data_IF_434407474133
#
_entry.id   IF_434407474133
#
_cell.length_a   1.000
_cell.length_b   1.000
_cell.length_c   1.000
_cell.angle_alpha   90.00
_cell.angle_beta   90.00
_cell.angle_gamma   90.00
#
_symmetry.space_group_name_H-M   'P 1'
#
loop_
_entity.id
_entity.type
_entity.pdbx_description
1 polymer ?
#
# COMPACT_ATOMS: atom_id res chain seq x y z
N UNK A 1 -4.35 21.26 -16.98
CA UNK A 1 -3.58 20.52 -17.49
C UNK A 1 -3.66 19.06 -17.69
N UNK A 2 -2.37 18.46 -18.56
CA UNK A 2 -2.90 17.14 -19.10
C UNK A 2 -2.03 16.51 -17.10
N UNK A 3 -2.43 15.24 -16.65
CA UNK A 3 -2.03 14.64 -15.88
C UNK A 3 -1.13 14.05 -16.17
N UNK A 4 -0.40 13.44 -15.05
CA UNK A 4 0.84 12.16 -15.62
C UNK A 4 0.13 10.98 -16.37
N UNK A 5 -0.62 10.51 -16.21
CA UNK A 5 -1.01 9.35 -17.27
C UNK A 5 -2.09 9.52 -17.51
N UNK A 6 -3.05 10.64 -18.28
CA UNK A 6 -4.14 10.89 -18.82
C UNK A 6 -4.15 10.22 -20.09
N UNK A 7 -2.93 9.38 -20.74
CA UNK A 7 -2.97 9.16 -21.97
C UNK A 7 -3.25 7.13 -22.01
N UNK A 8 -2.78 7.07 -20.62
CA UNK A 8 -2.90 5.12 -20.05
C UNK A 8 -4.39 5.18 -20.04
N UNK A 9 -4.65 3.62 -20.68
CA UNK A 9 -6.06 3.35 -20.35
C UNK A 9 -5.54 1.86 -19.45
N UNK A 10 -6.35 1.78 -18.56
CA UNK A 10 -6.16 0.58 -17.95
C UNK A 10 -7.33 -0.33 -17.88
N UNK A 11 -7.46 -1.58 -17.86
CA UNK A 11 -8.79 -2.18 -17.92
C UNK A 11 -7.88 -3.44 -16.54
N UNK A 12 -9.18 -3.44 -15.33
CA UNK A 12 -8.72 -3.45 -14.16
C UNK A 12 -10.16 -4.95 -13.54
N UNK A 13 -9.43 -5.95 -13.82
CA UNK A 13 -10.18 -7.41 -13.40
C UNK A 13 -10.00 -7.33 -11.99
N UNK A 14 -9.06 -6.50 -10.80
CA UNK A 14 -8.75 -6.51 -9.59
C UNK A 14 -9.98 -6.78 -8.71
N UNK A 15 -9.55 -7.44 -7.85
CA UNK A 15 -10.43 -7.38 -7.14
C UNK A 15 -9.83 -7.13 -5.53
N UNK A 16 -10.55 -7.33 -4.26
CA UNK A 16 -10.33 -7.01 -3.18
C UNK A 16 -9.41 -5.64 -2.12
N UNK A 17 -7.73 -5.83 -2.51
CA UNK A 17 -6.85 -5.05 -2.01
C UNK A 17 -5.84 -4.99 -2.96
N UNK A 18 -4.87 -5.81 -3.11
CA UNK A 18 -3.38 -5.68 -3.60
C UNK A 18 -3.73 -4.92 -4.90
N UNK A 19 -4.57 -5.27 -6.22
CA UNK A 19 -4.63 -5.00 -6.90
C UNK A 19 -5.58 -3.53 -7.41
N UNK A 20 -6.65 -3.51 -6.22
CA UNK A 20 -7.36 -2.22 -6.57
C UNK A 20 -6.89 -1.24 -6.04
N UNK A 21 -5.90 -1.48 -4.81
CA UNK A 21 -4.74 -0.20 -4.54
C UNK A 21 -3.89 0.45 -5.66
N UNK A 22 -3.23 -0.91 -6.33
CA UNK A 22 -2.49 -0.49 -7.35
C UNK A 22 -3.33 0.56 -8.47
N UNK A 23 -4.92 0.19 -8.95
CA UNK A 23 -5.22 0.37 -9.73
C UNK A 23 -5.90 2.03 -9.56
N UNK A 24 -6.26 2.02 -7.87
CA UNK A 24 -6.24 3.38 -7.53
C UNK A 24 -5.11 4.64 -7.75
N UNK A 25 -4.02 4.22 -7.16
CA UNK A 25 -2.63 4.66 -7.47
C UNK A 25 -2.88 5.45 -8.91
N UNK A 26 -2.90 4.91 -10.10
CA UNK A 26 -3.26 4.98 -11.28
C UNK A 26 -4.07 5.96 -11.57
N UNK A 27 -5.25 6.03 -10.89
CA UNK A 27 -6.75 6.66 -11.10
C UNK A 27 -6.38 7.99 -10.32
N UNK A 28 -5.75 8.12 -9.69
CA UNK A 28 -5.32 9.37 -8.98
C UNK A 28 -4.41 10.44 -9.64
N UNK A 29 -3.84 9.63 -10.46
CA UNK A 29 -2.91 10.46 -11.52
C UNK A 29 -3.04 10.43 -12.84
N UNK A 30 -4.33 10.20 -12.86
CA UNK A 30 -5.11 10.79 -14.46
C UNK A 30 -5.42 9.31 -15.73
N UNK A 31 -4.69 8.20 -15.08
CA UNK A 31 -5.23 7.07 -15.75
C UNK A 31 -6.87 6.82 -16.01
N UNK A 32 -7.19 6.30 -17.30
CA UNK A 32 -8.69 5.77 -17.30
C UNK A 32 -8.24 4.82 -17.19
N UNK A 33 -9.14 4.55 -15.63
CA UNK A 33 -9.05 2.78 -15.47
C UNK A 33 -10.16 2.55 -15.26
N UNK A 34 -10.46 1.73 -15.89
CA UNK A 34 -12.26 1.02 -16.66
C UNK A 34 -12.09 -0.20 -15.19
N UNK A 35 -12.40 -0.10 -14.20
CA UNK A 35 -12.93 -1.48 -13.18
C UNK A 35 -14.13 -2.30 -14.10
N UNK A 36 -13.60 -3.71 -14.35
CA UNK A 36 -14.61 -4.75 -14.99
C UNK A 36 -15.08 -5.91 -13.75
N UNK A 37 -16.15 -5.37 -13.67
CA UNK A 37 -16.48 -6.64 -12.83
C UNK A 37 -17.71 -8.04 -13.15
N UNK A 38 -18.16 -8.98 -12.84
CA UNK A 38 -19.07 -9.76 -12.54
C UNK A 38 -20.44 -9.07 -12.71
N UNK A 39 -21.38 -9.18 -13.89
CA UNK A 39 -22.45 -8.91 -13.56
C UNK A 39 -23.44 -9.35 -12.32
N UNK A 40 -24.10 -8.64 -11.71
CA UNK A 40 -24.78 -9.18 -10.49
C UNK A 40 -23.62 -9.81 -8.96
N UNK A 41 -22.81 -9.53 -9.46
CA UNK A 41 -22.25 -10.18 -8.01
C UNK A 41 -21.05 -8.97 -7.75
N UNK A 42 -20.44 -8.43 -8.70
CA UNK A 42 -19.30 -7.42 -8.25
C UNK A 42 -17.98 -7.54 -7.84
N UNK A 43 -17.08 -6.82 -7.06
CA UNK A 43 -15.90 -7.15 -6.44
C UNK A 43 -16.65 -7.67 -4.92
N UNK A 44 -16.01 -8.53 -4.12
CA UNK A 44 -16.16 -9.08 -3.14
C UNK A 44 -16.15 -8.00 -2.05
N UNK A 45 -15.50 -6.62 -2.22
CA UNK A 45 -15.37 -5.72 -1.41
C UNK A 45 -16.74 -4.53 -0.97
N UNK A 46 -17.33 -4.87 -2.33
CA UNK A 46 -18.76 -4.78 -1.86
C UNK A 46 -19.58 -5.11 -0.61
N UNK A 47 -19.77 -6.49 0.16
CA UNK A 47 -20.04 -6.71 0.72
C UNK A 47 -19.49 -6.25 2.53
N UNK A 48 -18.18 -5.85 2.09
CA UNK A 48 -17.09 -6.09 3.37
C UNK A 48 -17.71 -4.69 4.00
N UNK A 49 -17.37 -4.41 4.92
CA UNK A 49 -17.33 -2.88 6.01
C UNK A 49 -16.04 -2.72 6.10
N UNK A 50 -15.97 -1.91 7.34
CA UNK A 50 -16.83 -0.96 7.28
C UNK A 50 -18.41 -0.56 6.53
N UNK A 51 -19.38 -0.38 6.79
CA UNK A 51 -20.30 0.51 6.18
C UNK A 51 -20.86 1.70 7.09
N UNK A 52 -21.27 2.92 5.44
CA UNK A 52 -21.77 3.82 5.82
C UNK A 52 -22.95 3.54 5.02
N UNK A 53 -24.60 4.03 5.78
CA UNK A 53 -25.60 4.00 5.00
C UNK A 53 -25.61 2.70 3.94
N UNK A 54 -25.14 1.41 4.16
CA UNK A 54 -25.21 0.40 3.45
C UNK A 54 -24.44 0.09 2.75
N UNK A 55 -23.08 1.07 2.11
CA UNK A 55 -22.51 1.62 1.32
C UNK A 55 -21.15 0.76 1.58
N UNK A 56 -20.23 0.36 1.04
CA UNK A 56 -18.53 -0.30 1.89
C UNK A 56 -17.61 0.67 2.11
N UNK A 57 -17.14 1.18 2.41
CA UNK A 57 -16.38 2.09 2.73
C UNK A 57 -15.14 1.80 2.51
N UNK A 58 -14.93 0.44 2.27
CA UNK A 58 -13.41 -0.20 1.81
C UNK A 58 -13.90 -0.14 0.16
N UNK A 59 -14.98 -0.50 -0.20
CA UNK A 59 -14.81 -0.74 -1.61
C UNK A 59 -14.60 0.85 -2.53
N UNK A 60 -15.60 2.03 -1.36
CA UNK A 60 -15.14 3.09 -2.09
C UNK A 60 -14.14 3.84 -1.91
N UNK A 61 -13.22 3.60 -1.18
CA UNK A 61 -11.58 3.99 -0.52
C UNK A 61 -10.95 3.83 -2.11
N UNK A 62 -11.29 2.07 -1.93
CA UNK A 62 -9.75 1.75 -2.97
C UNK A 62 -10.41 1.23 -4.80
N UNK A 63 -11.56 2.16 -4.67
CA UNK A 63 -11.87 2.09 -5.99
C UNK A 63 -12.10 3.41 -6.32
N UNK A 64 -12.00 4.68 -5.75
CA UNK A 64 -11.95 5.85 -5.94
C UNK A 64 -11.49 6.50 -7.38
N UNK A 65 -11.46 7.24 -8.18
CA UNK A 65 -11.27 7.90 -9.51
C UNK A 65 -11.78 6.60 -10.74
N UNK A 66 -12.40 5.34 -10.94
CA UNK A 66 -12.39 4.66 -11.38
C UNK A 66 -13.72 4.65 -11.96
N UNK A 67 -13.71 4.08 -13.53
CA UNK A 67 -15.24 3.82 -14.16
C UNK A 67 -15.47 2.80 -13.91
N UNK A 68 -16.76 2.50 -13.78
CA UNK A 68 -16.80 0.62 -14.06
C UNK A 68 -17.59 0.34 -14.87
N UNK A 69 -17.78 -1.05 -15.12
CA UNK A 69 -18.56 -1.85 -15.64
C UNK A 69 -18.75 -3.10 -15.40
N UNK A 70 -19.53 -3.96 -16.29
CA UNK A 70 -19.85 -5.03 -15.75
C UNK A 70 -19.49 -6.02 -16.87
N UNK A 71 -18.82 -7.56 -16.90
CA UNK A 71 -18.70 -8.31 -18.10
C UNK A 71 -18.32 -9.30 -17.72
N UNK A 72 -19.20 -10.64 -18.18
CA UNK A 72 -19.16 -11.97 -17.89
C UNK A 72 -17.90 -12.40 -18.73
N UNK A 73 -16.19 -12.56 -18.31
CA UNK A 73 -15.55 -13.10 -19.17
C UNK A 73 -15.64 -14.94 -19.07
N UNK A 74 -16.59 -15.28 -18.35
CA UNK A 74 -17.03 -17.18 -18.46
C UNK A 74 -18.09 -17.02 -19.97
N UNK A 75 -18.50 -16.27 -20.15
CA UNK A 75 -19.15 -16.01 -21.76
C UNK A 75 -18.24 -15.83 -23.27
N UNK A 76 -18.88 -16.49 -24.17
CA UNK A 76 -17.49 -16.33 -25.36
C UNK A 76 -17.93 -14.74 -25.67
N UNK A 77 -19.10 -14.25 -25.82
CA UNK A 77 -19.53 -12.84 -25.99
C UNK A 77 -18.83 -11.75 -25.44
N UNK A 78 -18.84 -12.12 -24.31
CA UNK A 78 -18.21 -11.64 -23.00
C UNK A 78 -16.25 -11.19 -23.67
N UNK A 79 -15.91 -12.40 -23.64
CA UNK A 79 -14.55 -12.51 -24.02
C UNK A 79 -14.29 -11.73 -25.05
N UNK A 80 -15.24 -11.86 -26.44
CA UNK A 80 -14.55 -11.29 -27.55
C UNK A 80 -14.89 -9.56 -27.18
N UNK A 81 -16.04 -8.89 -26.77
CA UNK A 81 -15.89 -7.79 -25.96
C UNK A 81 -14.76 -7.75 -24.97
N UNK A 82 -13.56 -8.11 -24.40
CA UNK A 82 -13.02 -7.61 -23.53
C UNK A 82 -11.72 -7.95 -24.39
N UNK A 83 -11.59 -8.78 -25.61
CA UNK A 83 -10.49 -8.77 -26.88
C UNK A 83 -10.39 -7.51 -27.31
N UNK A 84 -11.84 -7.04 -27.79
CA UNK A 84 -11.74 -5.70 -28.14
C UNK A 84 -11.40 -4.10 -27.50
N UNK A 85 -12.01 -4.61 -26.57
CA UNK A 85 -11.09 -2.74 -25.37
C UNK A 85 -9.72 -3.44 -25.38
N UNK A 86 -8.94 -4.80 -25.08
CA UNK A 86 -7.55 -4.99 -25.16
C UNK A 86 -6.76 -4.22 -26.34
N UNK A 87 -7.28 -4.43 -27.47
CA UNK A 87 -7.19 -3.29 -28.64
C UNK A 87 -6.89 -2.08 -28.22
N UNK A 88 -7.34 -1.13 -27.81
CA UNK A 88 -7.87 -0.12 -27.41
C UNK A 88 -6.83 0.67 -25.64
N UNK A 89 -6.42 -0.59 -25.22
CA UNK A 89 -6.07 -0.34 -23.89
C UNK A 89 -4.34 -0.86 -23.31
N UNK A 90 -3.80 0.30 -22.94
CA UNK A 90 -2.18 0.12 -22.56
C UNK A 90 -1.98 -0.91 -21.41
N UNK A 91 -2.41 -1.12 -20.20
CA UNK A 91 -2.24 -2.31 -19.44
C UNK A 91 -3.54 -3.24 -18.90
N UNK A 92 -3.81 -4.31 -18.82
CA UNK A 92 -4.46 -5.36 -17.74
C UNK A 92 -4.02 -5.55 -16.58
N UNK A 93 -4.71 -5.04 -15.91
CA UNK A 93 -4.17 -5.70 -14.33
C UNK A 93 -5.11 -6.44 -13.48
N UNK A 94 -4.85 -7.67 -12.88
CA UNK A 94 -5.80 -8.96 -12.31
C UNK A 94 -4.98 -8.97 -11.21
N UNK A 95 -5.99 -9.99 -10.06
CA UNK A 95 -5.46 -10.11 -9.10
C UNK A 95 -5.59 -12.14 -8.59
N UNK A 96 -6.03 -12.57 -9.82
CA UNK A 96 -6.32 -13.83 -9.71
C UNK A 96 -5.52 -14.99 -9.45
N UNK A 97 -5.83 -16.16 -9.33
CA UNK A 97 -4.79 -16.91 -8.84
C UNK A 97 -4.28 -17.29 -10.14
N UNK A 98 -3.17 -17.58 -10.15
CA UNK A 98 -1.86 -18.17 -11.50
C UNK A 98 -2.86 -18.89 -12.35
N UNK A 99 -3.31 -18.63 -13.81
CA UNK A 99 -3.62 -19.77 -14.52
C UNK A 99 -5.28 -19.42 -14.66
N UNK A 100 -5.65 -18.31 -14.26
CA UNK A 100 -7.54 -18.39 -13.90
C UNK A 100 -7.55 -17.74 -15.21
N UNK A 101 -6.76 -16.36 -15.77
CA UNK A 101 -6.82 -16.05 -16.78
C UNK A 101 -6.56 -16.61 -18.05
N UNK A 102 -5.80 -18.10 -17.64
CA UNK A 102 -5.30 -18.99 -18.85
C UNK A 102 -6.79 -19.64 -19.35
N UNK A 103 -7.31 -19.90 -18.68
CA UNK A 103 -8.46 -21.04 -18.43
C UNK A 103 -9.75 -20.21 -18.43
N UNK A 104 -9.15 -18.69 -18.74
CA UNK A 104 -11.03 -17.97 -19.06
C UNK A 104 -10.63 -17.56 -20.74
N UNK A 105 -9.10 -18.00 -21.13
CA UNK A 105 -8.97 -17.39 -22.78
C UNK A 105 -8.62 -16.35 -22.59
N UNK A 106 -8.03 -15.24 -22.15
CA UNK A 106 -7.80 -14.47 -21.76
C UNK A 106 -6.24 -14.25 -20.93
N UNK A 107 -5.01 -15.06 -21.10
CA UNK A 107 -4.40 -14.95 -20.48
C UNK A 107 -3.11 -14.07 -21.12
N UNK A 108 -2.14 -13.61 -20.93
CA UNK A 108 -0.92 -13.04 -21.38
C UNK A 108 -1.08 -13.40 -23.19
N UNK A 109 -0.60 -14.57 -23.09
CA UNK A 109 -0.12 -14.87 -24.34
C UNK A 109 -0.99 -14.75 -25.48
N UNK A 110 -1.82 -14.73 -25.00
CA UNK A 110 -3.62 -14.03 -26.24
C UNK A 110 -3.58 -12.76 -26.01
N UNK A 111 -3.56 -12.25 -24.99
CA UNK A 111 -3.72 -10.23 -25.15
C UNK A 111 -2.31 -9.97 -26.31
N UNK A 112 -1.61 -10.14 -25.83
CA UNK A 112 -0.41 -10.40 -26.70
C UNK A 112 -0.25 -10.60 -27.93
N UNK A 113 -1.07 -11.30 -28.30
CA UNK A 113 -1.12 -11.37 -30.21
C UNK A 113 -2.43 -10.73 -30.64
N UNK A 114 -3.08 -10.16 -29.18
CA UNK A 114 -4.44 -9.18 -29.85
C UNK A 114 -3.49 -7.78 -29.70
N UNK A 115 -2.86 -7.34 -29.13
CA UNK A 115 -1.94 -5.92 -29.02
C UNK A 115 -0.88 -6.34 -28.31
N UNK A 116 0.67 -6.62 -28.99
CA UNK A 116 1.90 -6.63 -28.56
C UNK A 116 2.17 -5.12 -27.67
N UNK A 117 2.02 -4.46 -27.50
CA UNK A 117 2.23 -3.28 -26.57
C UNK A 117 1.68 -3.57 -25.11
N UNK A 118 0.62 -4.54 -24.84
CA UNK A 118 0.19 -4.38 -24.21
C UNK A 118 0.67 -5.16 -22.67
N UNK A 119 0.46 -4.05 -21.79
CA UNK A 119 1.46 -4.42 -20.42
C UNK A 119 0.41 -5.52 -19.60
N UNK A 120 0.91 -6.76 -19.51
CA UNK A 120 -0.07 -7.43 -18.40
C UNK A 120 0.44 -7.61 -16.86
N UNK A 121 -0.21 -7.41 -16.06
CA UNK A 121 0.11 -7.19 -14.84
C UNK A 121 -0.64 -8.02 -13.49
N UNK A 122 0.04 -8.52 -13.38
CA UNK A 122 -0.24 -9.59 -12.32
C UNK A 122 -0.01 -9.66 -10.76
N UNK A 123 -1.18 -9.74 -9.89
CA UNK A 123 -0.29 -9.51 -8.33
C UNK A 123 -0.94 -10.72 -7.83
N UNK A 124 -0.40 -11.80 -7.17
CA UNK A 124 -0.53 -13.08 -6.42
C UNK A 124 0.12 -13.25 -5.11
N UNK A 125 -0.22 -14.21 -3.90
CA UNK A 125 0.19 -14.42 -3.00
C UNK A 125 1.68 -14.91 -3.20
N UNK A 126 1.66 -15.78 -4.37
CA UNK A 126 3.57 -16.38 -4.33
C UNK A 126 3.97 -15.84 -5.42
N UNK A 127 3.33 -15.27 -6.46
CA UNK A 127 3.80 -14.95 -7.83
C UNK A 127 3.18 -16.20 -9.11
N UNK A 128 3.11 -15.56 -10.43
CA UNK A 128 2.94 -16.64 -11.06
C UNK A 128 3.89 -18.27 -11.48
N UNK A 129 5.26 -17.97 -10.91
CA UNK A 129 5.84 -18.99 -11.03
C UNK A 129 6.26 -19.82 -9.78
N UNK A 130 7.13 -20.84 -9.26
CA UNK A 130 7.64 -21.58 -8.92
C UNK A 130 6.70 -22.49 -8.06
N UNK A 131 7.41 -23.35 -6.83
CA UNK A 131 6.57 -24.62 -7.06
C UNK A 131 5.45 -23.95 -5.86
N UNK A 132 5.21 -22.82 -5.28
CA UNK A 132 4.41 -22.84 -4.33
C UNK A 132 3.15 -21.71 -4.99
N UNK A 133 3.21 -21.12 -6.49
CA UNK A 133 2.34 -20.21 -7.34
C UNK A 133 0.91 -20.70 -7.40
N UNK A 134 0.68 -22.17 -7.15
CA UNK A 134 -0.84 -22.23 -6.56
C UNK A 134 -1.60 -22.19 -5.51
N UNK A 135 -0.53 -21.84 -4.44
CA UNK A 135 -1.01 -21.68 -3.16
C UNK A 135 -2.36 -20.52 -3.20
N UNK A 136 -3.42 -20.54 -2.26
CA UNK A 136 -4.04 -19.15 -1.75
C UNK A 136 -2.71 -18.62 -1.12
N UNK A 137 -2.93 -17.03 -1.35
CA UNK A 137 -1.97 -16.02 -0.26
C UNK A 137 -2.90 -15.26 -0.19
N UNK A 138 -3.67 -14.38 0.94
CA UNK A 138 -3.64 -13.32 1.38
C UNK A 138 -2.85 -12.58 2.26
N UNK A 139 -2.95 -11.35 2.89
CA UNK A 139 -2.18 -10.54 3.39
C UNK A 139 -1.06 -11.47 4.52
N UNK A 140 -2.33 -12.00 5.51
CA UNK A 140 -1.14 -13.05 6.64
C UNK A 140 -0.77 -13.68 6.53
N UNK A 141 -1.12 -14.79 5.07
CA UNK A 141 0.38 -15.35 4.50
C UNK A 141 1.33 -15.03 4.33
N UNK A 142 0.86 -13.72 3.74
CA UNK A 142 2.64 -13.46 3.07
C UNK A 142 3.21 -12.91 4.06
N UNK A 143 2.69 -12.22 5.10
CA UNK A 143 3.22 -11.39 6.71
C UNK A 143 3.91 -13.00 7.27
N UNK A 144 3.21 -14.17 7.15
CA UNK A 144 3.49 -15.03 8.16
C UNK A 144 5.17 -15.86 7.14
N UNK A 145 5.20 -15.78 6.26
CA UNK A 145 5.88 -16.75 5.49
C UNK A 145 7.05 -15.54 4.71
N UNK A 146 7.13 -14.87 4.78
CA UNK A 146 8.45 -13.93 4.66
C UNK A 146 9.12 -13.22 5.70
N UNK A 147 8.76 -13.98 6.76
CA UNK A 147 9.31 -13.80 8.10
C UNK A 147 9.09 -12.46 8.87
N UNK A 148 8.37 -11.54 8.37
CA UNK A 148 7.87 -10.45 9.13
C UNK A 148 7.51 -10.54 10.22
N UNK A 149 6.67 -11.28 10.92
CA UNK A 149 5.61 -11.63 11.77
C UNK A 149 7.29 -12.34 12.87
N UNK A 150 8.22 -12.82 12.36
CA UNK A 150 9.24 -13.47 12.85
C UNK A 150 10.01 -12.63 13.60
N UNK A 151 10.23 -10.96 13.30
CA UNK A 151 11.05 -10.44 13.85
C UNK A 151 9.85 -9.09 14.96
N UNK A 152 8.69 -9.15 14.46
CA UNK A 152 7.35 -8.07 14.39
C UNK A 152 6.64 -8.63 16.21
N UNK A 153 6.80 -7.97 16.91
CA UNK A 153 6.54 -8.28 18.88
C UNK A 153 7.17 -7.98 19.90
N UNK A 154 6.69 -8.16 20.73
CA UNK A 154 7.25 -7.29 21.77
C UNK A 154 8.33 -8.10 22.70
N UNK A 155 9.39 -7.99 23.18
CA UNK A 155 10.64 -9.05 24.11
C UNK A 155 10.21 -10.24 23.94
N UNK A 156 10.30 -11.28 24.26
CA UNK A 156 10.29 -12.58 24.95
C UNK A 156 8.50 -12.96 24.33
N UNK A 157 7.37 -11.66 23.93
CA UNK A 157 6.31 -11.98 23.17
C UNK A 157 6.25 -12.85 22.11
N UNK A 158 4.67 -13.36 21.03
CA UNK A 158 4.40 -13.93 20.41
C UNK A 158 4.66 -12.59 19.01
N UNK A 159 5.54 -13.40 18.06
CA UNK A 159 4.92 -12.94 16.95
C UNK A 159 3.72 -12.82 16.07
N UNK A 160 3.88 -11.05 15.69
CA UNK A 160 2.70 -10.46 15.43
C UNK A 160 2.61 -9.73 13.95
N UNK A 161 1.36 -10.16 13.70
CA UNK A 161 1.48 -9.30 12.30
C UNK A 161 1.40 -7.77 12.27
N UNK A 162 2.06 -7.23 11.52
CA UNK A 162 1.31 -5.61 11.49
C UNK A 162 0.06 -4.79 11.26
N UNK A 163 -0.61 -3.96 12.12
CA UNK A 163 -1.83 -3.81 12.04
C UNK A 163 -2.30 -3.79 10.64
N UNK A 164 -2.38 -3.07 9.89
CA UNK A 164 -2.71 -3.70 8.29
C UNK A 164 -2.50 -4.29 7.84
N UNK A 165 -2.74 -4.60 6.57
CA UNK A 165 -2.72 -5.72 5.28
C UNK A 165 -1.45 -5.20 4.56
N UNK A 166 -0.33 -5.40 5.15
CA UNK A 166 1.24 -4.49 4.70
C UNK A 166 1.77 -5.26 3.55
N UNK A 167 1.37 -6.69 3.26
CA UNK A 167 1.96 -7.16 1.83
C UNK A 167 0.74 -6.87 0.92
N UNK A 168 -0.57 -6.77 1.25
CA UNK A 168 -1.45 -6.41 0.15
C UNK A 168 -0.90 -4.90 -0.16
N UNK A 169 -0.48 -4.39 0.29
CA UNK A 169 -0.12 -2.25 0.40
C UNK A 169 0.95 -2.55 -0.44
N UNK A 170 2.00 -3.20 -0.20
CA UNK A 170 3.37 -3.51 -0.56
C UNK A 170 3.35 -3.88 -2.10
N UNK A 171 2.50 -4.81 -2.31
CA UNK A 171 1.83 -5.91 -3.47
C UNK A 171 1.43 -4.80 -4.62
N UNK A 172 0.49 -4.09 -4.03
CA UNK A 172 0.23 -3.12 -5.07
C UNK A 172 0.90 -1.86 -5.47
N UNK A 173 1.50 -1.18 -4.32
CA UNK A 173 2.63 -0.42 -4.32
C UNK A 173 3.76 -0.71 -5.64
N UNK A 174 4.24 -2.23 -5.63
CA UNK A 174 5.35 -2.73 -6.17
C UNK A 174 4.58 -3.05 -7.50
N UNK A 175 3.47 -2.78 -7.61
CA UNK A 175 2.55 -4.09 -8.51
C UNK A 175 2.60 -1.91 -9.94
N UNK A 176 2.09 -1.16 -9.15
CA UNK A 176 2.35 0.11 -10.13
C UNK A 176 3.41 0.67 -10.22
N UNK A 177 4.57 0.35 -9.16
CA UNK A 177 5.88 0.47 -9.63
C UNK A 177 6.41 -0.83 -11.25
N UNK A 178 6.06 -1.52 -11.21
CA UNK A 178 6.62 -2.78 -12.21
C UNK A 178 5.70 -2.00 -13.61
N UNK A 179 4.38 -1.65 -13.55
CA UNK A 179 3.23 -1.28 -14.81
C UNK A 179 3.91 0.10 -14.72
N UNK A 180 4.60 1.01 -14.26
CA UNK A 180 5.49 2.20 -15.12
C UNK A 180 6.93 1.89 -15.05
N UNK A 181 7.41 1.10 -14.96
CA UNK A 181 8.80 0.81 -15.18
C UNK A 181 8.01 -0.29 -16.45
N UNK A 182 7.45 -0.70 -17.00
CA UNK A 182 6.84 -1.41 -18.05
C UNK A 182 6.50 -0.25 -19.16
N UNK A 183 5.79 0.53 -18.94
CA UNK A 183 5.82 1.61 -19.23
C UNK A 183 6.27 2.45 -19.79
N UNK A 184 7.97 2.26 -19.15
CA UNK A 184 8.92 3.41 -19.64
C UNK A 184 9.43 2.44 -20.80
N UNK A 185 9.80 1.17 -20.31
CA UNK A 185 10.18 0.31 -21.65
C UNK A 185 9.20 0.14 -22.56
N UNK A 186 8.65 0.51 -22.71
CA UNK A 186 7.43 0.40 -23.89
C UNK A 186 7.84 1.56 -24.39
N UNK A 187 8.49 2.12 -24.54
CA UNK A 187 8.94 3.51 -24.95
C UNK A 187 10.42 3.44 -25.75
N UNK A 188 10.90 2.42 -25.42
CA UNK A 188 12.36 1.63 -25.75
C UNK A 188 12.32 1.00 -26.72
N UNK A 189 11.23 -0.29 -26.30
CA UNK A 189 11.16 -1.34 -27.25
C UNK A 189 10.06 -1.44 -27.58
N UNK A 190 8.80 -0.83 -27.71
CA UNK A 190 7.76 -0.46 -29.10
C UNK A 190 6.90 -1.72 -28.59
N UNK A 191 7.14 -2.82 -27.28
CA UNK A 191 6.53 -3.65 -27.10
C UNK A 191 6.18 -3.51 -25.35
N UNK A 192 4.87 -4.18 -24.97
CA UNK A 192 4.29 -4.73 -23.75
C UNK A 192 5.16 -6.04 -23.13
N UNK A 193 4.67 -5.80 -22.00
CA UNK A 193 5.43 -7.14 -21.07
C UNK A 193 4.39 -7.31 -19.93
N UNK A 194 4.62 -8.87 -19.74
CA UNK A 194 4.56 -9.37 -18.39
C UNK A 194 5.02 -8.34 -17.32
N UNK A 195 4.10 -8.03 -16.06
CA UNK A 195 4.67 -7.85 -15.09
C UNK A 195 4.03 -8.69 -13.69
N UNK A 196 5.01 -9.78 -13.29
CA UNK A 196 4.49 -10.54 -12.40
C UNK A 196 4.89 -10.21 -10.71
N UNK A 197 4.22 -9.95 -9.71
CA UNK A 197 4.09 -9.57 -8.24
C UNK A 197 4.27 -10.42 -7.32
N UNK A 198 4.66 -10.65 -6.94
CA UNK A 198 3.91 -11.50 -5.43
C UNK A 198 3.72 -10.63 -4.07
N UNK A 199 2.98 -10.74 -3.44
CA UNK A 199 2.85 -10.65 -1.98
C UNK A 199 4.03 -10.65 -0.94
N UNK A 200 4.46 -12.13 -1.00
CA UNK A 200 5.68 -12.54 -0.29
C UNK A 200 6.48 -12.05 -0.49
N UNK A 201 7.15 -11.62 -1.92
CA UNK A 201 8.32 -11.38 -2.25
C UNK A 201 8.35 -9.56 -2.18
N UNK A 202 7.05 -8.90 -1.87
CA UNK A 202 7.40 -7.56 -1.78
C UNK A 202 7.63 -7.15 -0.16
N UNK A 203 7.41 -8.38 0.77
CA UNK A 203 7.72 -8.50 2.04
C UNK A 203 8.76 -8.16 2.33
N UNK A 204 9.43 -9.38 1.61
CA UNK A 204 10.77 -9.91 1.77
C UNK A 204 11.62 -8.79 1.28
N UNK A 205 11.54 -8.08 0.38
CA UNK A 205 11.94 -6.83 0.13
C UNK A 205 12.32 -5.95 1.13
N UNK A 206 11.27 -5.99 1.49
CA UNK A 206 11.03 -4.85 2.68
C UNK A 206 11.39 -4.71 4.17
N UNK A 207 11.66 -6.10 4.01
CA UNK A 207 12.71 -6.19 6.06
C UNK A 207 14.07 -6.22 5.82
N UNK A 208 14.55 -5.44 5.16
CA UNK A 208 16.21 -4.50 5.31
C UNK A 208 16.89 -5.33 5.97
N UNK A 209 16.96 -4.52 7.04
CA UNK A 209 17.94 -5.17 8.05
C UNK A 209 17.79 -6.60 9.10
N UNK A 210 16.91 -6.94 8.68
CA UNK A 210 16.46 -8.21 9.25
C UNK A 210 17.54 -9.35 8.47
N UNK A 211 17.19 -9.09 7.16
CA UNK A 211 18.10 -10.36 6.83
C UNK A 211 19.55 -9.73 6.74
N UNK A 212 20.14 -8.92 6.63
CA UNK A 212 21.26 -8.45 6.84
C UNK A 212 22.17 -8.75 8.12
N UNK A 213 21.37 -9.11 9.25
CA UNK A 213 21.13 -9.06 10.74
C UNK A 213 21.54 -11.10 10.47
N UNK A 214 20.78 -11.52 10.25
CA UNK A 214 20.45 -12.91 9.99
C UNK A 214 21.71 -13.34 8.84
N UNK A 215 22.14 -12.67 8.04
CA UNK A 215 22.94 -13.12 7.18
C UNK A 215 24.58 -13.31 7.90
N UNK A 216 24.63 -12.04 8.81
CA UNK A 216 26.16 -11.78 9.57
C UNK A 216 25.83 -12.49 10.51
N UNK A 217 24.74 -12.88 11.18
CA UNK A 217 25.14 -13.92 12.46
C UNK A 217 24.80 -15.35 12.62
N UNK A 218 24.05 -15.11 11.48
CA UNK A 218 23.98 -17.11 10.95
C UNK A 218 22.72 -17.20 12.43
N UNK A 219 22.01 -16.37 13.01
CA UNK A 219 21.20 -16.41 14.03
C UNK A 219 19.57 -16.30 13.52
N UNK A 220 18.54 -16.70 13.88
CA UNK A 220 17.17 -15.47 14.09
C UNK A 220 17.14 -14.26 14.88
N UNK A 221 17.23 -13.48 14.36
CA UNK A 221 16.87 -11.96 14.87
C UNK A 221 15.64 -12.62 16.10
N UNK A 222 16.13 -11.62 17.14
CA UNK A 222 14.39 -11.26 18.41
C UNK A 222 13.64 -10.82 18.35
N UNK A 223 12.62 -11.05 18.91
CA UNK A 223 11.49 -10.36 18.89
C UNK A 223 12.17 -8.72 19.62
N UNK A 224 12.15 -7.64 19.52
CA UNK A 224 12.80 -6.40 20.67
C UNK A 224 11.47 -5.20 20.85
N UNK A 225 10.65 -5.84 20.43
CA UNK A 225 9.88 -4.66 20.42
C UNK A 225 9.40 -3.09 19.30
N UNK A 226 9.72 -1.87 20.09
CA UNK A 226 9.95 -0.63 19.18
C UNK A 226 11.43 -0.68 19.58
N UNK A 227 12.04 -1.05 19.34
CA UNK A 227 13.94 -0.73 19.76
C UNK A 227 14.22 -1.10 18.35
N UNK A 228 14.73 -0.32 18.08
CA UNK A 228 16.29 -0.84 16.85
C UNK A 228 17.13 -1.46 16.71
N UNK A 229 17.45 -2.60 16.56
CA UNK A 229 18.20 -3.33 16.66
C UNK A 229 20.09 -3.17 16.73
N UNK A 230 19.96 -1.11 16.06
CA UNK A 230 21.41 -1.01 15.64
C UNK A 230 21.73 -0.10 16.30
N UNK A 231 21.04 0.81 16.60
CA UNK A 231 21.19 2.19 17.15
C UNK A 231 20.44 2.15 18.60
N UNK A 232 21.14 3.01 19.60
CA UNK A 232 20.32 3.22 20.81
C UNK A 232 20.95 4.67 21.55
N UNK A 233 19.67 5.05 22.32
CA UNK A 233 18.59 5.31 22.34
C UNK A 233 17.76 5.56 21.49
N UNK A 234 17.28 4.37 20.36
CA UNK A 234 15.89 4.52 19.33
C UNK A 234 15.05 3.52 19.75
N UNK A 235 14.18 4.06 20.62
CA UNK A 235 12.90 2.67 21.12
C UNK A 235 11.65 4.02 21.29
N UNK A 236 10.90 3.44 22.53
CA UNK A 236 9.84 4.13 22.94
C UNK A 236 9.95 4.19 24.56
N UNK A 237 9.61 5.34 24.90
CA UNK A 237 9.92 5.65 26.53
C UNK A 237 8.93 6.12 27.12
N UNK A 238 8.56 5.57 27.89
CA UNK A 238 7.81 6.20 29.28
C UNK A 238 7.48 7.82 29.91
N UNK A 239 6.45 8.47 29.21
CA UNK A 239 6.47 9.78 30.53
C UNK A 239 5.06 10.02 31.20
N UNK A 240 4.97 10.68 31.94
CA UNK A 240 3.83 10.84 33.00
C UNK A 240 2.25 10.42 32.40
N UNK A 241 2.52 10.83 31.00
CA UNK A 241 0.87 10.64 30.47
C UNK A 241 0.69 9.32 29.61
N UNK A 242 1.90 8.65 29.26
CA UNK A 242 1.90 8.02 27.68
C UNK A 242 3.49 7.57 27.36
N UNK A 243 3.39 7.08 25.90
CA UNK A 243 4.62 6.87 25.45
C UNK A 243 4.68 7.66 24.42
N UNK A 244 6.54 8.35 23.98
CA UNK A 244 7.00 8.71 22.68
C UNK A 244 8.00 7.82 22.67
N UNK A 245 8.46 8.38 21.17
CA UNK A 245 9.40 7.64 20.81
C UNK A 245 10.66 8.69 20.75
N UNK A 246 11.93 8.31 20.68
CA UNK A 246 13.46 8.93 20.33
C UNK A 246 14.17 7.95 19.29
N UNK A 247 14.68 9.03 18.48
CA UNK A 247 15.46 8.38 17.10
C UNK A 247 16.86 8.98 17.21
N UNK A 248 17.53 8.65 17.94
CA UNK A 248 18.83 8.83 18.43
C UNK A 248 19.87 8.16 17.74
N UNK A 249 20.15 8.15 16.06
CA UNK A 249 20.89 7.09 15.77
C UNK A 249 22.17 6.81 15.64
N UNK A 250 22.87 8.07 16.55
CA UNK A 250 24.06 8.45 16.42
C UNK A 250 24.93 8.79 17.49
N UNK A 251 26.28 9.25 18.15
CA UNK A 251 26.75 9.30 19.15
C UNK A 251 26.79 11.13 19.41
N UNK A 252 26.60 11.49 18.12
CA UNK A 252 26.39 13.12 17.97
C UNK A 252 24.90 13.63 18.42
N UNK A 253 23.89 12.81 18.45
CA UNK A 253 22.59 12.79 18.48
C UNK A 253 22.68 12.75 20.35
N UNK A 254 23.27 11.71 20.79
CA UNK A 254 23.17 11.37 21.98
C UNK A 254 23.77 12.27 22.81
N UNK A 255 25.17 12.85 22.63
CA UNK A 255 25.54 14.18 22.88
C UNK A 255 24.53 14.93 23.05
N UNK A 256 23.71 15.59 22.20
CA UNK A 256 22.55 16.54 22.21
C UNK A 256 21.44 16.43 23.05
N UNK A 257 21.13 15.11 22.97
CA UNK A 257 20.28 14.57 24.38
C UNK A 257 20.29 14.50 25.46
N UNK A 258 21.81 13.73 25.65
CA UNK A 258 22.21 13.93 27.02
C UNK A 258 22.44 15.51 27.73
N UNK A 259 23.04 16.53 27.14
CA UNK A 259 23.13 17.22 27.60
C UNK A 259 22.53 18.72 27.52
N UNK A 260 21.80 18.27 26.08
CA UNK A 260 20.37 19.92 25.98
C UNK A 260 19.16 19.58 26.83
N UNK A 261 18.91 17.84 26.34
CA UNK A 261 17.23 17.62 26.67
C UNK A 261 17.30 17.23 28.08
N UNK A 262 18.60 16.25 28.26
CA UNK A 262 18.04 15.37 29.92
C UNK A 262 18.76 16.25 30.93
N UNK A 263 19.78 16.68 30.85
CA UNK A 263 20.56 17.40 31.48
C UNK A 263 21.57 16.55 32.53
N UNK A 264 22.20 15.19 31.56
CA UNK A 264 22.60 13.96 32.50
C UNK A 264 24.20 14.24 31.46
N UNK A 265 25.06 15.17 31.11
CA UNK A 265 26.31 14.62 30.82
C UNK A 265 27.11 13.50 31.25
N UNK A 266 26.67 12.44 32.75
CA UNK A 266 27.55 12.19 32.83
C UNK A 266 27.19 10.82 32.61
N UNK A 267 26.54 10.85 31.64
CA UNK A 267 25.95 9.75 30.73
C UNK A 267 26.34 9.24 29.50
N UNK A 268 27.81 10.40 29.66
CA UNK A 268 28.46 10.49 27.89
C UNK A 268 30.14 9.80 29.00
N UNK A 269 30.02 9.76 29.97
CA UNK A 269 31.49 9.86 31.00
C UNK A 269 30.96 7.80 31.33
N UNK A 270 30.12 7.45 30.87
CA UNK A 270 30.17 5.79 31.72
C UNK A 270 30.40 4.97 30.60
N UNK A 271 31.51 3.93 30.55
CA UNK A 271 31.88 3.37 29.65
C UNK A 271 31.01 2.53 28.81
N UNK A 272 29.47 1.80 29.70
CA UNK A 272 28.95 1.53 29.31
C UNK A 272 28.10 1.69 27.86
N UNK A 273 28.02 3.45 27.93
CA UNK A 273 27.17 4.03 26.68
C UNK A 273 28.11 5.05 25.80
N UNK A 274 29.00 5.23 26.04
CA UNK A 274 30.44 5.84 25.24
C UNK A 274 30.15 5.75 23.88
N UNK A 275 29.97 4.64 23.56
CA UNK A 275 29.26 4.41 22.16
C UNK A 275 27.94 3.36 21.33
N UNK A 276 27.96 3.91 20.95
CA UNK A 276 26.24 3.42 19.99
C UNK A 276 26.46 1.72 20.01
N UNK A 277 27.47 1.06 19.95
CA UNK A 277 27.57 -0.20 19.96
C UNK A 277 27.19 -0.72 21.96
N UNK A 278 28.06 0.10 22.90
CA UNK A 278 28.02 -0.42 24.19
C UNK A 278 26.50 -0.15 24.11
N UNK A 279 26.36 1.50 23.76
CA UNK A 279 24.47 1.68 24.28
C UNK A 279 23.66 0.30 23.55
N UNK A 280 23.58 0.02 22.29
CA UNK A 280 23.03 -1.02 22.31
C UNK A 280 23.50 -2.48 23.10
N UNK A 281 24.21 -2.79 23.44
CA UNK A 281 24.27 -4.13 24.56
C UNK A 281 24.07 -4.05 26.13
N UNK A 282 24.23 -2.72 26.22
CA UNK A 282 23.55 -1.86 28.02
C UNK A 282 22.67 -1.21 27.59
N UNK A 283 21.24 -1.20 26.44
CA UNK A 283 20.01 -1.13 26.36
C UNK A 283 19.40 -0.83 27.89
N UNK A 284 19.12 -2.03 28.48
CA UNK A 284 18.49 -2.34 29.41
C UNK A 284 18.94 -1.57 30.66
N UNK A 285 19.98 -1.14 31.08
CA UNK A 285 20.78 -0.05 31.75
C UNK A 285 20.37 1.60 31.21
N UNK A 286 20.36 1.84 30.18
CA UNK A 286 20.45 2.51 29.59
C UNK A 286 18.39 3.31 29.28
N UNK A 287 18.01 3.16 29.64
CA UNK A 287 16.71 3.06 29.49
C UNK A 287 16.02 3.71 30.25
N UNK A 288 16.34 2.84 31.53
CA UNK A 288 15.62 3.48 32.93
C UNK A 288 16.28 5.02 33.30
N UNK A 289 17.76 5.34 32.74
CA UNK A 289 18.42 6.10 33.36
C UNK A 289 17.37 7.25 32.16
N UNK A 290 16.74 7.11 30.86
CA UNK A 290 16.22 7.94 30.31
C UNK A 290 14.81 8.21 30.87
N UNK A 291 14.01 7.10 31.07
CA UNK A 291 12.77 7.08 31.87
C UNK A 291 12.22 7.78 33.24
N UNK A 292 13.82 7.47 34.27
CA UNK A 292 13.73 8.25 35.21
C UNK A 292 13.61 9.99 34.56
N UNK A 293 14.29 10.41 33.74
CA UNK A 293 13.56 11.96 33.46
C UNK A 293 12.54 12.32 32.78
N UNK A 294 12.07 11.01 31.94
CA UNK A 294 10.48 11.22 31.13
C UNK A 294 10.01 10.77 31.83
N UNK A 295 9.86 10.27 32.52
CA UNK A 295 8.62 9.91 33.80
C UNK A 295 7.91 10.97 34.29
N UNK A 296 8.75 12.16 34.46
CA UNK A 296 8.34 13.43 35.22
C UNK A 296 7.87 14.33 34.44
N UNK A 297 7.94 14.45 32.78
CA UNK A 297 7.08 15.07 31.87
C UNK A 297 5.97 14.48 31.09
N UNK A 298 4.99 15.38 30.59
CA UNK A 298 4.05 15.01 29.65
C UNK A 298 4.52 14.38 28.18
N UNK A 299 4.42 13.68 27.43
CA UNK A 299 4.39 13.21 26.13
C UNK A 299 4.66 14.70 25.71
N UNK A 300 3.83 15.77 25.57
CA UNK A 300 4.30 17.02 24.64
C UNK A 300 5.44 18.22 25.24
N UNK A 301 5.58 18.15 26.40
CA UNK A 301 7.03 18.20 27.25
C UNK A 301 8.03 17.53 26.94
N UNK A 302 8.15 16.45 26.50
CA UNK A 302 9.17 15.24 26.04
C UNK A 302 9.77 15.54 24.81
N UNK A 303 8.75 16.01 24.29
CA UNK A 303 8.81 16.40 22.13
C UNK A 303 9.49 17.84 22.51
N UNK A 304 8.93 19.28 23.11
CA UNK A 304 9.06 20.03 22.98
C UNK A 304 10.64 19.97 22.92
N UNK A 305 11.42 19.41 24.64
CA UNK A 305 12.71 19.44 25.09
C UNK A 305 13.31 19.07 24.40
N UNK A 306 13.43 17.65 23.50
CA UNK A 306 13.92 16.96 23.01
C UNK A 306 14.22 17.41 21.30
N UNK A 307 13.40 17.68 20.88
CA UNK A 307 13.08 18.63 19.59
C UNK A 307 14.00 19.92 19.42
N UNK A 308 13.56 20.67 20.51
CA UNK A 308 14.35 21.88 21.15
C UNK A 308 15.95 21.44 21.22
N UNK A 309 16.29 20.36 21.85
CA UNK A 309 17.70 19.83 21.25
C UNK A 309 17.93 19.62 20.03
N UNK A 310 17.37 19.16 19.04
CA UNK A 310 17.79 19.00 17.61
C UNK A 310 18.11 17.33 17.65
N UNK A 311 17.07 16.54 18.38
CA UNK A 311 17.05 15.18 17.83
C UNK A 311 15.84 14.25 17.93
N UNK A 312 15.72 13.96 16.78
CA UNK A 312 14.55 13.43 16.39
C UNK A 312 13.80 12.89 17.70
N UNK A 313 12.68 12.94 17.67
CA UNK A 313 11.22 12.49 18.91
C UNK A 313 9.97 13.14 18.41
N UNK A 314 8.97 12.07 18.29
CA UNK A 314 7.69 11.86 18.24
C UNK A 314 6.87 11.27 19.00
N UNK A 315 5.56 12.12 19.09
CA UNK A 315 4.83 11.11 19.95
C UNK A 315 4.15 9.60 19.43
N UNK A 316 3.53 8.85 20.12
CA UNK A 316 2.88 7.86 19.31
C UNK A 316 1.34 8.58 19.33
N UNK A 317 1.15 8.47 18.26
CA UNK A 317 -0.05 9.54 17.89
C UNK A 317 -1.47 8.32 17.56
N UNK A 318 -2.51 8.52 17.88
CA UNK A 318 -3.57 8.04 17.68
C UNK A 318 -4.05 8.62 16.11
N UNK A 319 -5.16 7.44 15.57
CA UNK A 319 -5.54 8.04 14.55
C UNK A 319 -6.36 9.40 14.75
N UNK A 320 -6.96 9.95 15.47
CA UNK A 320 -7.41 10.96 15.86
C UNK A 320 -6.83 12.16 15.73
N UNK A 321 -5.32 11.90 16.39
CA UNK A 321 -4.24 13.25 16.36
C UNK A 321 -3.76 13.06 15.04
N UNK A 322 -3.33 12.51 14.48
CA UNK A 322 -3.12 12.41 12.75
C UNK A 322 -4.13 12.82 11.97
N UNK A 323 -5.44 12.59 12.23
CA UNK A 323 -6.19 13.32 11.18
C UNK A 323 -5.99 15.10 11.79
N UNK A 324 -6.20 15.46 13.00
CA UNK A 324 -5.97 16.71 13.48
C UNK A 324 -4.87 17.22 13.06
N UNK A 325 -3.73 16.92 12.68
CA UNK A 325 -2.42 17.24 12.45
C UNK A 325 -2.36 18.20 11.06
N UNK A 326 -2.07 19.88 11.59
CA UNK A 326 -1.79 20.75 10.53
C UNK A 326 -1.01 20.32 9.51
N UNK A 327 -0.03 19.81 9.70
CA UNK A 327 1.23 19.25 8.93
C UNK A 327 0.62 18.30 7.86
N UNK A 328 0.08 17.08 8.20
CA UNK A 328 -0.58 15.74 7.92
C UNK A 328 -1.39 15.87 6.78
N UNK A 329 -2.52 16.99 7.96
CA UNK A 329 -3.72 17.13 7.11
C UNK A 329 -3.97 18.09 6.03
N UNK A 330 -3.70 19.04 6.50
CA UNK A 330 -3.69 20.14 5.77
C UNK A 330 -2.67 20.43 4.40
N UNK A 331 -1.09 20.64 5.03
CA UNK A 331 -0.38 21.24 4.43
C UNK A 331 0.18 20.08 3.35
N UNK A 332 0.00 18.68 3.83
CA UNK A 332 0.40 17.54 2.99
C UNK A 332 -0.57 16.80 2.40
N UNK A 333 -2.12 17.64 2.88
CA UNK A 333 -3.35 16.99 1.81
C UNK A 333 -3.33 15.54 2.07
N UNK A 334 -2.95 14.80 3.58
CA UNK A 334 -3.20 13.29 3.26
C UNK A 334 -4.43 12.91 3.65
N UNK A 335 -5.65 13.75 3.87
CA UNK A 335 -7.06 13.67 4.21
C UNK A 335 -8.15 14.78 2.87
N UNK A 336 -8.10 13.53 2.23
CA UNK A 336 -9.39 14.33 0.85
C UNK A 336 -10.93 14.35 1.62
N UNK A 337 -11.55 15.52 1.35
CA UNK A 337 -12.92 15.10 1.58
C UNK A 337 -13.81 14.78 -0.30
N UNK A 338 -14.64 14.23 -0.35
CA UNK A 338 -15.21 13.21 -1.59
C UNK A 338 -16.86 13.06 -0.79
N UNK A 339 -17.25 14.20 -1.94
CA UNK A 339 -19.20 13.62 -1.95
C UNK A 339 -19.65 12.55 -2.18
N UNK A 340 -19.78 11.49 -1.89
CA UNK A 340 -20.15 10.10 -2.18
C UNK A 340 -21.71 9.99 -2.02
N UNK A 341 -22.33 9.79 -3.13
CA UNK A 341 -24.73 10.37 -3.15
C UNK A 341 -24.70 9.41 -2.15
N UNK A 342 -24.08 8.20 -1.87
CA UNK A 342 -24.69 7.31 -0.93
C UNK A 342 -24.56 7.80 1.01
N UNK A 343 -23.14 8.08 0.74
CA UNK A 343 -22.52 7.73 2.34
C UNK A 343 -22.55 8.93 2.68
N UNK A 344 -22.27 10.36 1.98
CA UNK A 344 -22.45 11.77 1.86
C UNK A 344 -21.20 12.30 2.03
N UNK A 345 -20.50 13.05 3.12
CA UNK A 345 -19.35 13.38 2.96
C UNK A 345 -18.72 12.32 3.33
N UNK A 346 -17.46 11.75 2.81
CA UNK A 346 -16.24 10.57 2.75
C UNK A 346 -15.07 11.28 2.89
N UNK A 347 -14.14 11.17 3.64
CA UNK A 347 -12.79 10.81 4.00
C UNK A 347 -11.88 9.95 3.34
N UNK A 348 -10.85 9.94 2.76
CA UNK A 348 -10.10 9.37 2.18
C UNK A 348 -8.59 9.80 2.15
N UNK A 349 -7.93 8.79 2.54
CA UNK A 349 -6.17 9.26 2.65
C UNK A 349 -5.63 9.54 0.91
N UNK A 350 -5.06 10.94 1.04
CA UNK A 350 -4.66 11.22 0.05
C UNK A 350 -3.14 10.57 -0.63
N UNK A 351 -3.20 11.01 -1.64
CA UNK A 351 -1.63 10.47 -2.24
C UNK A 351 -0.41 10.76 -1.94
N UNK A 352 0.61 9.69 -1.52
CA UNK A 352 1.82 10.76 -1.04
C UNK A 352 2.88 10.80 -1.51
N UNK A 353 2.99 10.60 -3.16
CA UNK A 353 3.53 11.42 -4.13
C UNK A 353 3.22 12.76 -4.56
N UNK A 354 3.36 13.29 -4.35
CA UNK A 354 3.50 15.02 -4.91
C UNK A 354 3.92 15.45 -6.03
N UNK A 355 3.55 15.40 -7.31
CA UNK A 355 3.67 15.55 -8.11
C UNK A 355 3.79 17.37 -8.21
N UNK A 356 4.85 17.76 -8.42
CA UNK A 356 4.56 19.28 -8.72
C UNK A 356 4.02 20.22 -9.89
N UNK A 357 3.80 19.63 -10.53
CA UNK A 357 3.56 19.88 -11.74
C UNK A 357 2.38 19.60 -12.19
N UNK A 358 2.00 17.97 -12.12
CA UNK A 358 0.92 17.28 -12.81
C UNK A 358 0.07 16.66 -11.43
N UNK A 359 0.10 17.84 -10.46
CA UNK A 359 -0.59 17.14 -9.30
C UNK A 359 -1.62 16.01 -9.58
N UNK A 360 -1.55 14.88 -8.23
CA UNK A 360 -2.45 14.04 -8.08
C UNK A 360 -3.93 14.93 -7.66
N UNK A 361 -4.87 14.01 -8.56
CA UNK A 361 -6.23 14.53 -8.02
C UNK A 361 -7.58 13.32 -7.81
N UNK A 362 -7.83 13.28 -6.86
CA UNK A 362 -8.95 12.75 -6.16
C UNK A 362 -9.96 13.59 -5.97
N UNK A 363 -10.88 13.79 -6.77
CA UNK A 363 -12.18 14.50 -7.00
C UNK A 363 -13.74 13.48 -7.73
N UNK A 364 -13.18 11.97 -7.47
CA UNK A 364 -14.66 10.85 -7.87
C UNK A 364 -14.63 9.71 -7.00
N UNK A 365 -15.77 9.40 -6.32
CA UNK A 365 -15.90 8.56 -6.00
C UNK A 365 -15.61 7.39 -6.60
N UNK A 366 -16.07 6.06 -6.21
CA UNK A 366 -16.31 4.61 -6.83
C UNK A 366 -17.42 4.79 -7.52
N UNK A 367 -16.89 3.74 -8.94
CA UNK A 367 -18.55 3.44 -9.17
C UNK A 367 -19.68 2.26 -8.62
N UNK A 368 -20.63 2.84 -8.93
CA UNK A 368 -21.97 1.82 -8.75
C UNK A 368 -21.50 0.56 -9.99
N UNK A 369 -21.93 -0.54 -9.59
CA UNK A 369 -21.62 -2.11 -10.49
C UNK A 369 -22.39 -1.81 -11.65
N UNK A 370 -21.73 -1.77 -12.95
CA UNK A 370 -22.11 -1.49 -14.30
C UNK A 370 -22.51 0.19 -14.53
N UNK A 371 -22.41 1.15 -13.54
CA UNK A 371 -22.47 2.75 -13.65
C UNK A 371 -22.17 2.71 -14.98
N UNK A 372 -21.10 2.70 -15.43
CA UNK A 372 -20.38 3.39 -16.91
C UNK A 372 -20.66 2.36 -17.80
N UNK A 373 -21.24 1.46 -18.08
CA UNK A 373 -21.49 0.30 -19.23
C UNK A 373 -21.81 0.98 -20.47
N UNK A 374 -22.94 1.90 -20.07
CA UNK A 374 -23.30 2.95 -21.63
C UNK A 374 -21.78 3.36 -22.29
N UNK A 375 -21.33 4.61 -21.12
CA UNK A 375 -20.59 5.35 -21.80
C UNK A 375 -19.26 4.60 -22.24
N UNK A 376 -18.77 3.15 -21.78
CA UNK A 376 -17.47 2.51 -21.99
C UNK A 376 -17.60 2.09 -23.14
N UNK A 377 -18.98 1.13 -23.24
CA UNK A 377 -19.10 -0.08 -24.20
C UNK A 377 -19.89 1.00 -25.86
N UNK A 378 -20.22 1.80 -25.39
CA UNK A 378 -20.45 3.17 -26.50
C UNK A 378 -19.39 3.80 -27.22
N UNK A 379 -18.61 4.82 -26.22
CA UNK A 379 -17.11 5.39 -26.62
C UNK A 379 -16.12 4.10 -27.10
N UNK A 380 -15.79 3.43 -26.29
CA UNK A 380 -14.73 2.29 -26.74
C UNK A 380 -15.07 1.27 -27.55
N UNK A 381 -16.29 1.09 -28.20
CA UNK A 381 -16.45 -0.61 -28.81
C UNK A 381 -17.60 0.09 -29.91
N UNK A 382 -18.18 0.92 -29.98
CA UNK A 382 -19.47 2.04 -30.65
C UNK A 382 -20.46 0.90 -30.65
N UNK A 383 -21.08 0.36 -29.17
CA UNK A 383 -22.11 -0.19 -29.37
C UNK A 383 -23.43 0.42 -29.37
N UNK A 384 -24.15 -0.23 -30.33
CA UNK A 384 -25.75 1.24 -29.51
C UNK A 384 -26.64 0.39 -28.90
N UNK A 385 -27.22 1.23 -28.37
CA UNK A 385 -28.59 0.98 -26.66
C UNK A 385 -29.18 -0.59 -27.33
N UNK A 386 -29.36 -0.57 -28.55
CA UNK A 386 -29.67 -2.25 -28.57
C UNK A 386 -29.07 -3.21 -28.68
N UNK A 387 -27.76 -3.35 -28.72
CA UNK A 387 -26.96 -4.20 -28.38
C UNK A 387 -26.46 -4.04 -27.04
N UNK A 388 -26.55 -3.21 -26.17
CA UNK A 388 -26.27 -3.52 -25.03
C UNK A 388 -27.43 -4.01 -24.20
N UNK A 389 -28.62 -3.87 -25.12
CA UNK A 389 -29.83 -4.06 -24.24
C UNK A 389 -29.96 -5.88 -24.37
N UNK A 390 -29.32 -6.10 -25.79
CA UNK A 390 -29.40 -7.48 -25.97
C UNK A 390 -28.21 -8.45 -25.20
N UNK A 391 -27.13 -7.70 -24.93
CA UNK A 391 -26.16 -7.86 -23.75
C UNK A 391 -26.56 -8.31 -22.73
N UNK A 392 -27.45 -7.18 -22.33
CA UNK A 392 -27.88 -7.12 -20.77
C UNK A 392 -28.61 -8.70 -20.21
N UNK A 393 -29.55 -8.92 -21.49
CA UNK A 393 -30.77 -9.88 -21.49
C UNK A 393 -29.64 -11.08 -21.18
N UNK A 394 -29.11 -11.01 -22.32
CA UNK A 394 -27.86 -12.24 -22.50
C UNK A 394 -26.70 -12.54 -21.10
N UNK A 395 -26.78 -11.60 -19.96
CA UNK A 395 -26.49 -11.46 -19.33
C UNK A 395 -25.05 -11.53 -19.26
N UNK A 396 -24.63 -10.81 -20.36
CA UNK A 396 -22.88 -10.70 -20.65
C UNK A 396 -22.77 -9.12 -20.31
N UNK A 397 -23.25 -8.47 -19.82
CA UNK A 397 -23.04 -6.80 -18.84
C UNK A 397 -23.97 -7.23 -17.69
#
# INVERSE_FOLDING_TARGET
MEKALSNITVLDLTRVLAGPYCTMMLADYGANVIKIEMPGKGDDTRAMGPKKNDYSMYYAYVNRGKKGITLNLKSEEGKKLFLEMVKKADVVVENYRPGVMDKLGVGYDVLKEVNDQIIYAAVSGFGCYGPKHQRPGYDIIAQATSGLMSITGEAGGQPLRVGNAMGDVLGGMNLTIGILMALNARTVTGRGQRVDVALVDSVVSSLEVGWQRFFASGKQPELIGNRYASAFPYDSFQASDGRFVIGCGNDKLFTLLCTKALDRPELLEDPRFDTNIHRCENYAALKPEIEKWSSQHTIQQCVDIIDAAGVPVAPINMLADVVNDDHIANAREMFVHLQHPVIGDMVVPGNPVKLMDTKPEINKCAPDLGQDNKAIYEGMLGLSDADLAKLKEEKVI
#
